data_IF_611930393604
#
_entry.id   IF_611930393604
#
_cell.length_a   1.000
_cell.length_b   1.000
_cell.length_c   1.000
_cell.angle_alpha   90.00
_cell.angle_beta   90.00
_cell.angle_gamma   90.00
#
_symmetry.space_group_name_H-M   'P 1'
#
loop_
_entity.id
_entity.type
_entity.pdbx_description
1 polymer ?
#
# COMPACT_ATOMS: atom_id res chain seq x y z
N UNK A 1 15.00 2.62 -29.92
CA UNK A 1 15.69 2.60 -28.59
C UNK A 1 14.77 1.27 -28.35
N UNK A 2 14.91 0.36 -27.78
CA UNK A 2 14.72 -0.97 -27.23
C UNK A 2 15.02 -0.73 -25.23
N UNK A 3 14.05 -1.77 -24.63
CA UNK A 3 13.99 -1.32 -23.33
C UNK A 3 15.26 -2.98 -22.91
N UNK A 4 16.03 -2.57 -21.98
CA UNK A 4 16.78 -3.59 -21.38
C UNK A 4 16.48 -4.48 -20.28
N UNK A 5 15.73 -5.78 -20.30
CA UNK A 5 14.99 -6.31 -19.19
C UNK A 5 15.95 -6.59 -18.37
N UNK A 6 17.53 -6.66 -18.22
CA UNK A 6 18.23 -7.15 -17.14
C UNK A 6 18.60 -5.96 -15.60
N UNK A 7 17.65 -4.69 -16.27
CA UNK A 7 17.34 -3.83 -15.09
C UNK A 7 16.08 -3.74 -15.11
N UNK A 8 15.58 -3.59 -14.13
CA UNK A 8 14.33 -3.51 -13.49
C UNK A 8 13.86 -2.42 -13.22
N UNK A 9 13.01 -1.25 -13.98
CA UNK A 9 12.65 -0.25 -13.63
C UNK A 9 11.62 -0.19 -12.30
N UNK A 10 11.78 0.64 -11.54
CA UNK A 10 10.93 0.71 -10.29
C UNK A 10 10.28 2.34 -10.59
N UNK A 11 8.76 2.16 -10.49
CA UNK A 11 8.20 3.40 -11.12
C UNK A 11 7.21 3.27 -9.75
N UNK A 12 7.00 4.52 -9.32
CA UNK A 12 5.95 4.37 -7.73
C UNK A 12 5.34 6.11 -8.13
N UNK A 13 3.75 5.63 -8.57
CA UNK A 13 2.79 6.38 -8.80
C UNK A 13 2.30 6.83 -7.58
N UNK A 14 2.39 8.07 -7.22
CA UNK A 14 1.77 9.00 -6.01
C UNK A 14 1.14 9.83 -6.53
N UNK A 15 -0.40 9.81 -6.22
CA UNK A 15 -1.77 10.74 -6.30
C UNK A 15 -2.22 11.59 -5.02
N UNK A 16 -1.90 13.19 -5.80
CA UNK A 16 -2.04 13.99 -4.56
C UNK A 16 -3.62 14.92 -5.26
N UNK A 17 -4.26 14.38 -4.23
CA UNK A 17 -5.57 15.73 -4.71
C UNK A 17 -5.87 16.34 -3.32
N UNK A 18 -5.60 18.17 -3.73
CA UNK A 18 -5.48 19.23 -2.93
C UNK A 18 -7.07 18.91 -2.69
N UNK A 19 -7.83 18.79 -1.35
CA UNK A 19 -9.25 19.51 -1.55
C UNK A 19 -9.69 20.69 -0.44
N UNK A 20 -9.98 21.75 -1.33
CA UNK A 20 -10.28 23.14 -0.79
C UNK A 20 -10.77 23.40 0.85
N UNK A 21 -11.12 22.31 0.90
CA UNK A 21 -12.11 22.28 2.82
C UNK A 21 -11.62 21.08 3.36
N UNK A 22 -10.69 20.41 3.17
CA UNK A 22 -10.19 19.16 3.97
C UNK A 22 -11.24 17.91 3.77
N UNK A 23 -12.41 17.99 3.34
CA UNK A 23 -13.33 17.14 2.75
C UNK A 23 -13.04 16.31 1.44
N UNK A 24 -12.83 15.08 2.18
CA UNK A 24 -12.82 14.04 0.91
C UNK A 24 -14.15 13.67 0.36
N UNK A 25 -15.04 13.86 -0.89
CA UNK A 25 -16.00 13.31 -0.84
C UNK A 25 -16.45 12.18 -1.60
N UNK A 26 -17.22 11.41 -1.33
CA UNK A 26 -16.99 9.97 -2.07
C UNK A 26 -17.10 9.90 -3.93
N UNK A 27 -17.63 10.97 -4.48
CA UNK A 27 -16.69 10.94 -5.79
C UNK A 27 -15.01 10.67 -6.30
N UNK A 28 -14.95 12.01 -5.08
CA UNK A 28 -13.27 12.02 -5.19
C UNK A 28 -12.55 10.66 -5.18
N UNK A 29 -13.01 9.99 -3.87
CA UNK A 29 -12.45 8.51 -3.65
C UNK A 29 -12.85 7.50 -4.93
N UNK A 30 -13.83 7.89 -5.83
CA UNK A 30 -14.31 6.51 -6.80
C UNK A 30 -13.76 7.32 -8.42
N UNK A 31 -13.47 8.46 -8.04
CA UNK A 31 -12.38 9.26 -9.08
C UNK A 31 -10.44 8.40 -9.18
N UNK A 32 -10.21 8.72 -7.97
CA UNK A 32 -8.94 7.81 -7.47
C UNK A 32 -8.71 6.78 -7.59
N UNK A 33 -10.29 5.96 -7.39
CA UNK A 33 -9.84 4.28 -7.21
C UNK A 33 -10.01 4.27 -9.13
N UNK A 34 -11.28 5.05 -10.22
CA UNK A 34 -10.97 4.66 -11.00
C UNK A 34 -9.57 4.97 -11.82
N UNK A 35 -8.84 5.53 -11.76
CA UNK A 35 -7.18 6.05 -11.76
C UNK A 35 -6.80 5.02 -11.19
N UNK A 36 -6.34 4.66 -10.35
CA UNK A 36 -5.78 3.24 -9.71
C UNK A 36 -6.06 1.84 -10.81
N UNK A 37 -7.47 1.79 -10.77
CA UNK A 37 -8.02 0.54 -11.53
C UNK A 37 -7.21 0.26 -13.03
N UNK A 38 -7.38 1.66 -13.88
CA UNK A 38 -6.51 1.91 -14.98
C UNK A 38 -5.00 1.58 -15.29
N UNK A 39 -4.46 2.37 -14.46
CA UNK A 39 -3.38 2.11 -13.76
C UNK A 39 -2.62 0.47 -13.77
N UNK A 40 -3.58 -0.32 -13.00
CA UNK A 40 -3.27 -1.71 -12.97
C UNK A 40 -3.96 -2.54 -14.29
N UNK A 41 -4.67 -2.07 -14.92
CA UNK A 41 -5.39 -2.57 -16.44
C UNK A 41 -4.02 -2.44 -16.97
N UNK A 42 -3.56 -1.62 -17.43
CA UNK A 42 -2.80 -1.04 -18.53
C UNK A 42 -1.13 -1.63 -18.42
N UNK A 43 -0.87 -2.03 -16.87
CA UNK A 43 0.67 -2.40 -16.89
C UNK A 43 0.83 -3.68 -16.61
N UNK A 44 1.54 -4.25 -17.97
CA UNK A 44 2.02 -5.40 -17.96
C UNK A 44 3.14 -6.36 -17.07
N UNK A 45 3.33 -5.74 -15.67
CA UNK A 45 4.57 -6.23 -14.92
C UNK A 45 3.99 -5.07 -13.33
N UNK A 46 2.60 -5.19 -13.06
CA UNK A 46 2.36 -4.10 -11.85
C UNK A 46 2.69 -5.52 -10.82
N UNK A 47 3.93 -4.88 -10.24
CA UNK A 47 4.60 -6.66 -9.39
C UNK A 47 5.94 -6.27 -9.27
N UNK A 48 6.52 -5.42 -9.10
CA UNK A 48 7.78 -5.81 -8.33
C UNK A 48 8.16 -6.15 -7.21
N UNK A 49 8.51 -7.61 -7.16
CA UNK A 49 9.22 -8.53 -5.84
C UNK A 49 10.57 -8.00 -5.87
N UNK A 50 10.53 -6.95 -4.85
CA UNK A 50 11.99 -6.77 -4.32
C UNK A 50 13.18 -7.61 -3.27
N UNK A 51 13.52 -8.39 -4.13
CA UNK A 51 14.35 -9.34 -3.65
C UNK A 51 15.55 -9.14 -2.72
N UNK A 52 16.16 -7.88 -3.56
CA UNK A 52 17.40 -7.28 -2.46
C UNK A 52 17.01 -5.80 -1.67
N UNK A 53 17.69 -6.50 -0.72
CA UNK A 53 17.61 -5.15 1.03
C UNK A 53 19.30 -4.52 0.81
N UNK A 54 19.07 -3.19 1.21
CA UNK A 54 20.27 -2.80 1.72
C UNK A 54 21.25 -2.31 0.19
N UNK A 55 20.21 -1.71 -1.07
CA UNK A 55 21.14 -1.07 -1.77
C UNK A 55 21.56 0.00 -1.68
N UNK A 56 21.83 0.75 -0.93
CA UNK A 56 22.35 2.08 -0.20
C UNK A 56 21.05 3.25 -1.27
N UNK A 57 19.76 2.80 -1.47
CA UNK A 57 18.97 3.75 -2.82
C UNK A 57 18.19 4.93 -1.70
N UNK A 58 17.87 6.08 -1.89
CA UNK A 58 17.52 7.36 -1.01
C UNK A 58 15.88 6.83 -0.24
N UNK A 59 15.58 5.92 -0.97
CA UNK A 59 13.91 5.08 -0.37
C UNK A 59 13.87 4.63 0.65
N UNK A 60 15.47 3.95 0.75
CA UNK A 60 15.06 2.22 1.77
C UNK A 60 15.13 2.98 2.89
N UNK A 61 14.91 2.19 3.57
CA UNK A 61 13.91 2.36 5.15
C UNK A 61 15.63 1.95 5.80
N UNK A 62 16.50 2.85 6.05
CA UNK A 62 17.42 2.99 7.48
C UNK A 62 17.07 2.18 8.71
N UNK A 63 16.44 2.48 9.26
CA UNK A 63 15.31 1.37 10.36
C UNK A 63 16.14 -0.06 10.44
N UNK A 64 16.21 -0.57 11.58
CA UNK A 64 15.81 -1.93 12.17
C UNK A 64 14.82 -2.56 11.54
N UNK A 65 15.11 -3.61 10.68
CA UNK A 65 14.26 -4.29 10.28
C UNK A 65 13.79 -5.64 11.02
N UNK A 66 14.34 -5.51 12.03
CA UNK A 66 13.71 -6.57 13.79
C UNK A 66 12.21 -5.81 14.21
N UNK A 67 11.61 -7.21 14.29
CA UNK A 67 9.85 -6.67 14.63
C UNK A 67 10.52 -6.27 16.41
N UNK A 68 9.84 -4.91 16.39
CA UNK A 68 9.94 -4.89 17.69
C UNK A 68 9.04 -5.57 18.53
N UNK A 69 9.78 -5.34 19.83
CA UNK A 69 8.50 -6.51 20.88
C UNK A 69 7.57 -6.71 20.82
N UNK A 70 6.38 -7.45 21.03
CA UNK A 70 4.98 -6.53 21.09
C UNK A 70 4.48 -5.84 20.36
N UNK A 71 5.26 -6.29 18.86
CA UNK A 71 4.85 -4.89 17.63
C UNK A 71 3.20 -5.55 17.49
N UNK A 72 2.88 -6.96 17.18
CA UNK A 72 1.38 -7.39 16.53
C UNK A 72 0.29 -7.13 17.60
N UNK A 73 0.85 -7.19 19.05
CA UNK A 73 -0.26 -6.89 20.15
C UNK A 73 -0.72 -5.71 20.04
N UNK A 74 0.35 -4.41 20.06
CA UNK A 74 0.25 -2.59 19.94
C UNK A 74 -0.53 -2.68 18.48
N UNK A 75 0.05 -3.12 17.74
CA UNK A 75 -1.14 -2.63 16.58
C UNK A 75 -2.36 -3.17 16.50
N UNK A 76 -2.74 -4.77 17.22
CA UNK A 76 -4.11 -5.41 17.26
C UNK A 76 -4.79 -4.17 18.45
N UNK A 77 -4.23 -3.51 19.51
CA UNK A 77 -5.14 -2.89 20.41
C UNK A 77 -4.91 -1.44 19.81
N UNK A 78 -4.13 -0.50 18.81
CA UNK A 78 -4.51 0.54 18.18
C UNK A 78 -5.69 0.28 17.13
N UNK A 79 -5.51 -0.66 16.10
CA UNK A 79 -6.26 -0.92 15.08
C UNK A 79 -8.19 -1.19 15.90
N UNK A 80 -8.11 -1.64 17.20
CA UNK A 80 -9.56 -1.79 17.93
C UNK A 80 -9.36 -0.47 18.34
N UNK A 81 -8.94 -0.24 19.09
CA UNK A 81 -8.67 1.79 18.76
C UNK A 81 -9.56 2.45 18.02
N UNK A 82 -8.73 2.42 17.12
CA UNK A 82 -9.37 3.24 15.37
C UNK A 82 -10.36 2.99 15.20
N UNK A 83 -10.94 1.42 15.62
CA UNK A 83 -11.88 0.76 14.10
C UNK A 83 -13.49 0.33 15.11
N UNK A 84 -12.94 0.20 16.22
CA UNK A 84 -13.68 -0.42 16.56
C UNK A 84 -14.17 -1.76 16.81
N UNK A 85 -12.81 -2.21 15.66
CA UNK A 85 -13.07 -3.85 14.87
C UNK A 85 -11.98 -4.68 16.09
N UNK A 86 -12.56 -5.75 16.14
CA UNK A 86 -11.24 -6.50 17.19
C UNK A 86 -10.30 -7.59 15.90
N UNK A 87 -9.62 -8.01 16.34
CA UNK A 87 -8.29 -9.30 15.73
C UNK A 87 -9.79 -9.86 14.71
N UNK A 88 -10.77 -10.69 15.13
CA UNK A 88 -11.59 -11.65 14.72
C UNK A 88 -12.60 -10.86 14.13
N UNK A 89 -13.11 -9.88 14.39
CA UNK A 89 -13.88 -9.49 13.22
C UNK A 89 -13.02 -8.85 11.78
N UNK A 90 -11.68 -8.23 11.73
CA UNK A 90 -10.89 -8.09 10.53
C UNK A 90 -10.75 -9.38 9.97
N UNK A 91 -10.65 -10.55 10.89
CA UNK A 91 -10.35 -11.91 9.95
C UNK A 91 -12.11 -12.27 9.42
N UNK A 92 -12.89 -12.34 9.58
CA UNK A 92 -14.22 -12.30 9.23
C UNK A 92 -14.32 -11.57 8.05
N UNK A 93 -14.15 -10.15 8.08
CA UNK A 93 -14.17 -8.72 7.03
C UNK A 93 -13.15 -9.75 5.73
N UNK A 94 -11.81 -10.02 6.37
CA UNK A 94 -11.08 -10.38 4.83
C UNK A 94 -11.74 -11.70 4.70
N UNK A 95 -12.44 -12.84 5.12
CA UNK A 95 -12.94 -13.78 4.55
C UNK A 95 -13.99 -13.48 3.42
N UNK A 96 -15.05 -12.79 3.96
CA UNK A 96 -16.17 -12.20 3.08
C UNK A 96 -15.56 -11.51 1.59
N UNK A 97 -14.53 -10.38 2.01
CA UNK A 97 -13.85 -9.65 0.73
C UNK A 97 -13.35 -11.03 -0.18
N UNK A 98 -12.98 -12.54 0.29
CA UNK A 98 -12.40 -13.70 -0.66
C UNK A 98 -13.62 -14.69 -1.19
N UNK A 99 -14.19 -14.10 -0.53
CA UNK A 99 -15.43 -15.43 -1.26
C UNK A 99 -16.40 -14.68 -2.47
#
# INVERSE_FOLDING_TARGET
>A
MERDTRFPIRATVQFYKATSNGIVSKPDIQAIQQQIARVYADADYVGSLVTEAETDRPAESEGTKQEPPNWWRNFWQQHKTNTGQSREDAWEMRRKLKG
#
